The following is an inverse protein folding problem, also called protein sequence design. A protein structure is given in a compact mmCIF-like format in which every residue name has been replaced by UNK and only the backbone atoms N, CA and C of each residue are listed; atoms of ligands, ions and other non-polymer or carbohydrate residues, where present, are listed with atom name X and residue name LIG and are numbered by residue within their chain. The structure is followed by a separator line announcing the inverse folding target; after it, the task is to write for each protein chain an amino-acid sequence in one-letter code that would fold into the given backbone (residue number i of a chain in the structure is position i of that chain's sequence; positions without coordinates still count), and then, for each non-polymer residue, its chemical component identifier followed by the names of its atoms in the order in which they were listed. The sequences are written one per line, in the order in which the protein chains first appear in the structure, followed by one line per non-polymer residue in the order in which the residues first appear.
data_IF_368793654065
#
_entry.id   IF_368793654065
#
_cell.length_a   1.000
_cell.length_b   1.000
_cell.length_c   1.000
_cell.angle_alpha   90.00
_cell.angle_beta   90.00
_cell.angle_gamma   90.00
#
_symmetry.space_group_name_H-M   'P 1'
#
loop_
_entity.id
_entity.type
_entity.pdbx_description
1 polymer ?
#
# COMPACT_ATOMS: atom_id res chain seq x y z
N UNK A 1 -10.33 -14.53 58.52
CA UNK A 1 -9.18 -14.65 58.96
C UNK A 1 -8.31 -14.27 57.13
N UNK A 2 -8.43 -13.26 56.57
CA UNK A 2 -7.15 -12.02 56.93
C UNK A 2 -5.55 -13.53 56.39
N UNK A 3 -5.32 -12.49 54.88
CA UNK A 3 -4.03 -12.31 54.84
C UNK A 3 -4.14 -12.17 53.17
N UNK A 4 -3.94 -11.19 52.56
CA UNK A 4 -3.46 -10.66 51.34
C UNK A 4 -2.70 -9.69 52.02
N UNK A 5 -1.56 -9.87 52.25
CA UNK A 5 -0.66 -8.98 52.31
C UNK A 5 0.80 -9.12 51.37
N UNK A 6 0.68 -8.01 50.51
CA UNK A 6 2.46 -7.37 50.48
C UNK A 6 3.39 -8.15 49.50
N UNK A 7 3.37 -8.05 48.31
CA UNK A 7 4.77 -8.07 47.10
C UNK A 7 4.38 -7.17 46.46
N UNK A 8 5.04 -5.88 47.64
CA UNK A 8 6.06 -4.73 47.08
C UNK A 8 7.08 -5.08 45.52
N UNK A 9 6.83 -4.41 44.79
CA UNK A 9 7.59 -4.03 43.48
C UNK A 9 8.37 -2.11 43.85
N UNK A 10 9.33 -2.44 44.79
CA UNK A 10 9.94 -1.89 44.86
C UNK A 10 10.94 -1.28 43.76
N UNK A 11 11.44 -0.28 43.32
CA UNK A 11 12.75 0.09 42.61
C UNK A 11 12.88 0.48 41.19
N UNK A 12 12.67 1.60 40.80
CA UNK A 12 13.17 2.59 39.81
C UNK A 12 12.26 3.34 39.24
N UNK A 13 12.40 4.70 39.66
CA UNK A 13 11.43 5.69 39.62
C UNK A 13 10.83 6.29 38.50
N UNK A 14 10.37 5.46 37.23
CA UNK A 14 9.63 5.88 36.23
C UNK A 14 8.25 6.51 36.91
N UNK A 15 8.39 8.08 36.60
CA UNK A 15 6.99 8.33 37.11
C UNK A 15 5.81 7.55 36.46
N UNK A 16 4.64 6.94 36.90
CA UNK A 16 3.54 6.93 36.05
C UNK A 16 2.94 7.94 35.59
N UNK A 17 3.33 9.17 35.47
CA UNK A 17 2.75 10.47 34.89
C UNK A 17 3.30 10.34 33.56
N UNK A 18 4.49 10.25 33.34
CA UNK A 18 5.42 10.15 31.93
C UNK A 18 4.65 8.98 31.06
N UNK A 19 4.39 7.93 31.71
CA UNK A 19 4.12 6.37 30.97
C UNK A 19 2.70 7.08 30.14
N UNK A 20 1.79 7.49 31.38
CA UNK A 20 0.32 8.05 30.82
C UNK A 20 0.51 8.99 30.04
N UNK A 21 1.14 9.97 29.98
CA UNK A 21 1.18 10.97 28.95
C UNK A 21 1.60 10.43 27.25
N UNK A 22 2.64 9.86 27.45
CA UNK A 22 3.15 8.76 26.51
C UNK A 22 2.05 8.27 25.66
N UNK A 23 1.22 7.47 26.75
CA UNK A 23 0.12 6.58 26.17
C UNK A 23 -0.63 7.38 26.12
N UNK A 24 -1.49 8.50 26.50
CA UNK A 24 -2.36 9.30 26.64
C UNK A 24 -2.49 9.85 24.90
N UNK A 25 -1.32 10.00 24.66
CA UNK A 25 -1.51 10.38 23.33
C UNK A 25 -1.98 9.10 21.93
N UNK A 26 -1.84 7.97 22.46
CA UNK A 26 -2.35 7.06 21.47
C UNK A 26 -3.60 6.45 22.33
N UNK A 27 -3.88 6.22 23.25
CA UNK A 27 -4.78 6.04 23.70
C UNK A 27 -5.72 6.96 24.11
N UNK A 28 -5.49 7.89 24.18
CA UNK A 28 -6.52 9.28 24.54
C UNK A 28 -7.57 9.31 23.29
N UNK A 29 -6.93 8.91 21.91
CA UNK A 29 -7.33 8.84 20.79
C UNK A 29 -8.62 8.37 20.13
N UNK A 30 -8.26 6.95 21.00
CA UNK A 30 -8.69 5.65 20.68
C UNK A 30 -10.00 5.45 21.79
N UNK A 31 -9.91 5.85 23.12
CA UNK A 31 -10.98 5.59 24.12
C UNK A 31 -11.60 7.06 24.72
N UNK A 32 -10.83 8.02 24.89
CA UNK A 32 -11.56 9.01 25.47
C UNK A 32 -12.16 9.89 24.92
N UNK A 33 -13.25 10.14 24.80
CA UNK A 33 -14.40 11.32 25.07
C UNK A 33 -15.07 11.20 23.43
N UNK A 34 -16.47 10.81 23.37
CA UNK A 34 -17.64 11.22 22.58
C UNK A 34 -17.36 11.94 21.22
N UNK A 35 -16.89 11.62 20.40
CA UNK A 35 -17.11 11.84 19.40
C UNK A 35 -16.46 11.03 17.85
N UNK A 36 -17.66 10.31 17.71
CA UNK A 36 -17.80 9.19 15.95
C UNK A 36 -18.05 10.38 14.93
N UNK A 37 -16.86 10.88 14.65
CA UNK A 37 -17.34 11.94 13.60
C UNK A 37 -15.57 12.28 13.52
N UNK A 38 -15.27 11.30 12.05
CA UNK A 38 -14.35 11.79 11.07
C UNK A 38 -13.28 10.41 11.02
N UNK A 39 -13.80 9.58 10.73
CA UNK A 39 -12.54 8.40 9.71
C UNK A 39 -13.29 8.90 8.36
N UNK A 40 -12.44 10.20 7.78
CA UNK A 40 -11.93 10.29 6.91
C UNK A 40 -11.81 8.51 5.88
N UNK A 41 -13.06 8.94 5.13
CA UNK A 41 -13.00 8.09 4.10
C UNK A 41 -11.71 8.15 3.17
N UNK A 42 -10.49 7.47 3.59
CA UNK A 42 -9.36 7.74 2.84
C UNK A 42 -9.93 6.76 1.69
N UNK A 43 -9.94 6.93 0.54
CA UNK A 43 -10.20 6.39 -0.54
C UNK A 43 -8.87 5.90 -0.78
N UNK A 44 -8.83 4.32 -0.72
CA UNK A 44 -7.74 3.31 -0.59
C UNK A 44 -7.63 3.33 -2.05
N UNK A 45 -6.60 4.35 -2.79
CA UNK A 45 -5.98 4.39 -3.81
C UNK A 45 -5.19 2.98 -4.29
N UNK A 46 -5.54 1.68 -5.31
CA UNK A 46 -5.17 0.97 -5.55
C UNK A 46 -4.04 1.44 -5.89
N UNK A 47 -2.81 0.85 -5.44
CA UNK A 47 -1.22 0.80 -6.17
C UNK A 47 -0.76 -0.49 -6.83
N UNK A 48 -0.42 0.15 -8.31
CA UNK A 48 0.27 -0.55 -9.38
C UNK A 48 1.26 -1.13 -8.80
N UNK A 49 1.33 -3.11 -9.45
CA UNK A 49 2.91 -3.93 -9.33
C UNK A 49 3.87 -3.12 -9.22
N UNK A 50 4.99 -3.46 -8.23
CA UNK A 50 6.46 -2.93 -8.84
C UNK A 50 6.83 -3.53 -9.78
N UNK A 51 7.71 -2.96 -10.51
CA UNK A 51 8.54 -4.04 -11.42
C UNK A 51 10.21 -3.97 -10.95
N UNK A 52 10.80 -5.18 -11.31
CA UNK A 52 12.06 -5.22 -11.19
C UNK A 52 12.75 -5.40 -12.04
N UNK A 53 14.32 -4.94 -12.38
CA UNK A 53 14.89 -5.53 -13.64
C UNK A 53 16.57 -4.96 -12.90
N UNK A 54 16.85 -6.32 -13.21
CA UNK A 54 18.76 -6.52 -13.34
C UNK A 54 19.35 -5.15 -14.21
N UNK A 55 20.31 -4.91 -14.27
CA UNK A 55 21.41 -3.71 -14.93
C UNK A 55 22.31 -4.24 -14.90
N UNK A 56 23.31 -4.89 -15.44
CA UNK A 56 24.69 -4.79 -15.95
C UNK A 56 25.71 -3.49 -16.34
N UNK A 57 26.45 -3.19 -15.15
CA UNK A 57 26.98 -2.57 -14.77
C UNK A 57 28.55 -2.80 -15.65
N UNK A 58 29.35 -1.47 -16.52
CA UNK A 58 30.89 -2.32 -16.22
C UNK A 58 31.36 -1.40 -14.68
N UNK A 59 32.84 -1.68 -14.72
CA UNK A 59 33.42 -0.99 -13.84
C UNK A 59 33.57 0.17 -13.80
N UNK A 60 33.80 0.95 -15.47
CA UNK A 60 34.05 2.30 -15.21
C UNK A 60 32.74 2.83 -15.46
N UNK A 61 31.49 2.21 -15.45
CA UNK A 61 30.12 3.16 -14.82
C UNK A 61 30.16 3.07 -13.34
N UNK A 62 30.49 1.98 -13.13
CA UNK A 62 30.31 2.29 -11.70
C UNK A 62 31.15 3.44 -11.07
N UNK A 63 32.56 3.28 -11.75
CA UNK A 63 33.37 4.26 -10.78
C UNK A 63 33.18 6.04 -11.16
N UNK A 64 32.74 6.11 -12.19
CA UNK A 64 31.95 7.56 -12.68
C UNK A 64 30.59 7.61 -12.76
N UNK A 65 29.93 6.40 -12.18
CA UNK A 65 28.16 7.03 -12.00
C UNK A 65 27.85 7.25 -13.75
N UNK A 66 26.74 6.46 -13.87
CA UNK A 66 26.46 6.91 -15.79
C UNK A 66 24.46 6.76 -15.75
N UNK A 67 24.06 7.49 -16.64
CA UNK A 67 23.10 7.48 -17.37
C UNK A 67 22.63 6.68 -17.87
N UNK A 68 21.55 5.41 -18.13
CA UNK A 68 21.07 4.35 -18.66
C UNK A 68 19.93 4.74 -19.07
N UNK A 69 19.73 4.75 -20.47
CA UNK A 69 17.94 4.54 -20.86
C UNK A 69 17.79 2.70 -20.79
N UNK A 70 16.80 2.73 -19.64
CA UNK A 70 16.29 1.07 -19.94
C UNK A 70 15.02 0.83 -20.91
N UNK A 71 14.48 -0.02 -21.76
CA UNK A 71 13.18 -0.47 -22.02
C UNK A 71 12.85 -1.03 -21.02
N UNK A 72 11.62 -0.84 -20.38
CA UNK A 72 10.74 -1.68 -19.54
C UNK A 72 9.31 -1.42 -20.01
N UNK A 73 9.01 -3.10 -20.27
CA UNK A 73 7.65 -3.51 -20.06
C UNK A 73 7.04 -3.36 -18.98
N UNK A 74 6.00 -2.44 -19.14
CA UNK A 74 4.96 -2.03 -18.05
C UNK A 74 3.32 -2.15 -18.94
N UNK A 75 2.88 -2.38 -16.98
CA UNK A 75 0.96 -2.81 -17.71
C UNK A 75 0.78 -1.08 -17.77
N UNK A 76 -0.11 -0.67 -18.46
CA UNK A 76 -0.89 0.75 -18.07
C UNK A 76 -1.99 0.47 -18.62
N UNK A 77 -2.90 1.23 -18.41
CA UNK A 77 -4.25 1.52 -18.69
C UNK A 77 -4.28 1.31 -20.55
N UNK A 78 -5.19 0.48 -20.43
CA UNK A 78 -5.45 0.93 -22.48
C UNK A 78 -6.15 2.12 -22.57
N UNK A 79 -5.74 2.36 -23.20
CA UNK A 79 -6.61 4.16 -24.56
C UNK A 79 -7.99 3.65 -24.63
N UNK A 80 -8.99 4.48 -23.90
CA UNK A 80 -10.69 4.23 -24.20
C UNK A 80 -11.02 3.53 -22.83
N UNK A 81 -10.63 2.65 -21.74
CA UNK A 81 -10.88 1.77 -20.87
C UNK A 81 -11.89 2.77 -20.18
N UNK A 82 -13.04 2.27 -19.68
CA UNK A 82 -13.94 3.18 -18.39
C UNK A 82 -13.83 2.30 -17.52
N UNK A 83 -14.18 3.00 -16.16
CA UNK A 83 -14.07 2.05 -14.91
C UNK A 83 -15.41 3.07 -14.55
N UNK A 84 -16.74 2.20 -13.70
CA UNK A 84 -17.59 2.69 -13.16
C UNK A 84 -17.21 2.14 -11.30
N UNK A 85 -17.99 2.56 -10.70
CA UNK A 85 -17.57 2.77 -8.74
C UNK A 85 -18.69 1.34 -8.79
N UNK A 86 -18.07 0.40 -8.59
CA UNK A 86 -18.49 -0.85 -7.78
C UNK A 86 -19.69 -0.59 -6.89
N UNK A 87 -20.82 -1.51 -7.63
CA UNK A 87 -22.22 -1.27 -6.68
C UNK A 87 -22.26 -2.11 -5.60
N UNK A 88 -21.70 -3.12 -5.41
CA UNK A 88 -21.60 -4.22 -4.18
C UNK A 88 -20.36 -3.66 -3.10
N UNK A 89 -19.74 -2.79 -3.27
CA UNK A 89 -18.96 -2.17 -2.13
C UNK A 89 -19.00 -0.51 -2.36
N UNK A 90 -19.47 0.21 -3.06
CA UNK A 90 -19.92 1.36 -3.40
C UNK A 90 -18.43 2.20 -3.41
N UNK A 91 -17.78 1.72 -3.80
CA UNK A 91 -16.72 2.44 -4.24
C UNK A 91 -15.54 2.04 -3.06
N UNK A 92 -15.44 1.20 -1.78
CA UNK A 92 -14.82 1.21 -0.97
C UNK A 92 -13.98 0.09 -0.68
N UNK A 93 -14.13 -0.74 -1.97
CA UNK A 93 -13.25 -1.96 -2.39
C UNK A 93 -13.57 -3.20 -1.08
N UNK A 94 -14.36 -3.12 -0.18
CA UNK A 94 -14.41 -3.72 0.76
C UNK A 94 -15.84 -4.26 1.51
N UNK A 95 -16.49 -5.10 1.78
CA UNK A 95 -17.58 -5.87 2.26
C UNK A 95 -17.91 -6.09 3.78
N UNK A 96 -18.58 -5.44 4.24
CA UNK A 96 -18.66 -5.89 6.00
C UNK A 96 -19.65 -7.54 5.60
N UNK A 97 -19.08 -8.23 6.48
CA UNK A 97 -19.18 -9.50 6.41
C UNK A 97 -20.07 -9.53 8.34
N UNK A 98 -20.74 -9.88 8.43
CA UNK A 98 -22.20 -10.01 9.76
C UNK A 98 -21.49 -11.45 10.22
N UNK A 99 -21.04 -12.38 10.61
CA UNK A 99 -20.92 -13.77 11.71
C UNK A 99 -21.58 -13.37 12.57
N UNK A 100 -22.44 -14.24 12.99
CA UNK A 100 -23.04 -14.44 14.25
C UNK A 100 -22.39 -15.91 14.63
N UNK A 101 -21.73 -15.77 16.05
CA UNK A 101 -20.83 -16.49 16.76
C UNK A 101 -21.33 -16.48 17.88
N UNK A 102 -21.23 -18.11 18.85
CA UNK A 102 -21.63 -18.14 20.16
C UNK A 102 -21.39 -17.04 20.85
N UNK A 103 -20.38 -16.45 20.91
CA UNK A 103 -19.92 -15.08 21.41
C UNK A 103 -20.80 -13.51 21.18
N UNK A 104 -21.64 -13.49 19.99
CA UNK A 104 -22.41 -12.91 19.56
C UNK A 104 -22.04 -12.21 17.98
N UNK A 105 -22.38 -11.19 17.80
CA UNK A 105 -22.55 -10.67 16.61
C UNK A 105 -20.91 -10.02 16.05
N UNK A 106 -20.23 -10.65 15.16
CA UNK A 106 -18.76 -10.07 14.79
C UNK A 106 -19.05 -9.34 13.39
N UNK A 107 -18.78 -8.32 13.36
CA UNK A 107 -18.63 -7.83 11.93
C UNK A 107 -17.11 -7.92 11.44
N UNK A 108 -16.86 -8.07 10.38
CA UNK A 108 -15.25 -8.49 9.50
C UNK A 108 -15.01 -7.60 8.18
N UNK A 109 -14.55 -6.62 8.25
CA UNK A 109 -14.04 -6.25 6.55
C UNK A 109 -13.84 -7.37 5.77
N UNK A 110 -14.28 -7.58 4.79
CA UNK A 110 -13.65 -8.26 3.42
C UNK A 110 -13.31 -7.37 2.37
N UNK A 111 -12.45 -8.18 1.40
CA UNK A 111 -12.65 -7.76 0.46
C UNK A 111 -13.48 -7.99 -0.60
N UNK A 112 -14.00 -7.04 -1.02
CA UNK A 112 -14.83 -7.00 -1.79
C UNK A 112 -14.90 -8.24 -3.45
N UNK A 113 -15.75 -9.16 -3.46
CA UNK A 113 -15.62 -10.26 -4.97
C UNK A 113 -15.77 -9.73 -6.05
N UNK A 114 -16.81 -8.60 -5.84
CA UNK A 114 -16.55 -8.33 -7.33
C UNK A 114 -15.89 -7.38 -8.06
N UNK A 115 -15.26 -6.13 -7.39
CA UNK A 115 -13.96 -5.35 -7.69
C UNK A 115 -12.34 -6.02 -7.33
N UNK A 116 -12.27 -7.16 -6.64
CA UNK A 116 -10.49 -7.63 -5.74
C UNK A 116 -10.61 -6.54 -5.19
N UNK A 117 -11.12 -5.60 -4.37
CA UNK A 117 -10.76 -4.55 -3.60
C UNK A 117 -10.00 -3.55 -4.59
N UNK A 118 -10.04 -3.34 -5.28
CA UNK A 118 -10.29 -1.74 -6.52
C UNK A 118 -11.14 -0.54 -6.19
N UNK A 119 -12.19 -1.27 -5.76
CA UNK A 119 -13.75 0.14 -5.91
C UNK A 119 -14.07 0.11 -6.94
N UNK A 120 -13.66 -0.36 -7.91
CA UNK A 120 -14.02 -0.39 -9.52
C UNK A 120 -14.32 -1.22 -10.03
N UNK A 121 -15.32 -1.21 -11.22
CA UNK A 121 -15.27 -2.74 -12.47
C UNK A 121 -15.37 -1.69 -13.70
N UNK A 122 -14.86 -2.61 -14.86
CA UNK A 122 -14.46 -2.02 -16.09
C UNK A 122 -15.75 -1.89 -16.46
N UNK A 123 -15.96 -1.11 -17.09
CA UNK A 123 -17.76 -0.18 -17.64
C UNK A 123 -17.38 -0.56 -19.34
N UNK A 124 -16.25 -0.14 -20.02
CA UNK A 124 -15.77 -0.06 -21.47
C UNK A 124 -14.39 -1.10 -21.19
N UNK A 125 -14.10 -2.17 -22.09
CA UNK A 125 -12.98 -2.85 -22.07
C UNK A 125 -12.26 -2.66 -23.48
N UNK A 126 -11.46 -2.03 -24.06
CA UNK A 126 -10.79 -1.82 -25.67
C UNK A 126 -10.48 -2.96 -25.83
N UNK A 127 -10.64 -3.61 -27.13
CA UNK A 127 -10.04 -4.61 -27.77
C UNK A 127 -8.42 -4.95 -27.38
N UNK A 128 -7.74 -6.11 -26.95
CA UNK A 128 -6.49 -5.91 -26.95
C UNK A 128 -6.11 -5.95 -25.27
N UNK A 129 -6.87 -5.58 -24.62
CA UNK A 129 -6.67 -5.36 -22.84
C UNK A 129 -6.59 -6.29 -22.42
N UNK A 130 -6.20 -6.55 -21.39
CA UNK A 130 -6.62 -7.98 -20.61
C UNK A 130 -7.61 -7.41 -19.65
N UNK A 131 -7.80 -8.91 -18.62
CA UNK A 131 -9.14 -9.10 -17.70
C UNK A 131 -9.38 -7.31 -16.80
N UNK A 132 -8.17 -6.70 -16.58
CA UNK A 132 -8.23 -5.80 -15.96
C UNK A 132 -8.38 -4.26 -17.03
N UNK A 133 -8.52 -4.20 -18.17
CA UNK A 133 -8.11 -3.21 -19.37
C UNK A 133 -6.84 -2.54 -19.19
N UNK A 134 -5.77 -3.68 -19.21
CA UNK A 134 -4.72 -3.26 -18.81
C UNK A 134 -4.04 -4.00 -20.55
N UNK A 135 -2.66 -2.94 -21.10
CA UNK A 135 -2.12 -3.11 -21.91
C UNK A 135 -0.68 -3.12 -21.88
N UNK A 136 0.37 -4.15 -22.37
CA UNK A 136 1.90 -4.19 -22.27
C UNK A 136 2.49 -3.03 -23.13
N UNK A 137 3.06 -2.39 -22.27
CA UNK A 137 3.83 -0.90 -23.40
C UNK A 137 5.31 -1.33 -22.83
N UNK A 138 6.04 -1.07 -23.80
CA UNK A 138 7.36 -0.29 -23.73
C UNK A 138 8.08 1.13 -23.70
N UNK A 139 8.38 1.32 -22.13
CA UNK A 139 8.78 2.44 -22.06
C UNK A 139 10.00 2.89 -21.67
N UNK A 140 10.63 3.59 -22.54
CA UNK A 140 12.33 4.16 -22.08
C UNK A 140 12.14 5.22 -21.14
N UNK A 141 13.00 4.32 -19.93
CA UNK A 141 13.42 5.02 -18.41
C UNK A 141 14.60 5.18 -18.53
N UNK A 142 14.99 6.59 -18.35
CA UNK A 142 16.31 6.83 -18.05
C UNK A 142 16.61 6.91 -16.01
N UNK A 143 17.75 6.31 -15.92
CA UNK A 143 17.71 5.87 -14.69
C UNK A 143 19.51 6.36 -14.34
N UNK A 144 19.60 7.33 -13.52
CA UNK A 144 20.66 8.05 -13.08
C UNK A 144 21.36 6.81 -11.63
N UNK A 145 22.32 6.39 -12.36
CA UNK A 145 22.98 5.42 -11.34
C UNK A 145 24.25 6.24 -10.90
N UNK A 146 24.30 6.33 -9.53
CA UNK A 146 25.60 7.23 -8.71
C UNK A 146 26.64 6.22 -8.98
N UNK A 147 27.32 6.99 -8.62
CA UNK A 147 28.99 6.26 -8.80
C UNK A 147 29.33 5.67 -7.58
N UNK A 148 30.05 4.45 -7.29
CA UNK A 148 30.22 3.74 -6.04
C UNK A 148 28.99 2.79 -5.58
N UNK A 149 28.07 2.49 -6.84
CA UNK A 149 27.27 1.27 -6.36
C UNK A 149 27.97 0.07 -6.54
N UNK A 150 27.39 -0.45 -5.54
CA UNK A 150 27.57 -2.30 -5.52
C UNK A 150 26.67 -3.20 -5.46
N UNK A 151 27.33 -4.58 -5.87
CA UNK A 151 26.40 -5.49 -6.29
C UNK A 151 25.41 -5.76 -5.65
N UNK A 152 24.20 -5.79 -5.97
CA UNK A 152 22.99 -6.23 -4.86
C UNK A 152 22.22 -5.27 -4.50
N UNK A 153 22.60 -3.52 -4.88
CA UNK A 153 22.11 -2.64 -4.12
C UNK A 153 20.98 -1.89 -5.27
N UNK A 154 19.86 -1.47 -4.66
CA UNK A 154 18.83 -1.60 -5.11
C UNK A 154 18.17 0.16 -5.09
N UNK A 155 18.20 0.17 -6.61
CA UNK A 155 17.26 1.95 -7.14
C UNK A 155 16.32 2.03 -7.31
N UNK A 156 15.28 2.82 -7.00
CA UNK A 156 13.83 2.81 -6.76
C UNK A 156 13.46 3.83 -7.62
N UNK A 157 12.74 3.69 -8.80
CA UNK A 157 12.49 4.71 -9.81
C UNK A 157 10.92 4.77 -9.61
N UNK A 158 10.68 5.60 -8.63
CA UNK A 158 8.89 6.34 -7.90
C UNK A 158 8.18 6.15 -9.42
N UNK A 159 7.22 5.77 -9.55
CA UNK A 159 6.07 5.58 -10.22
C UNK A 159 6.78 5.04 -11.76
N UNK A 160 7.39 4.37 -11.91
CA UNK A 160 7.83 3.70 -13.33
C UNK A 160 7.93 2.15 -13.16
N UNK A 161 6.65 1.82 -12.34
CA UNK A 161 6.41 0.40 -12.07
C UNK A 161 4.94 0.26 -13.24
N UNK A 162 4.14 -0.82 -12.93
CA UNK A 162 2.65 -1.01 -13.54
C UNK A 162 1.84 0.23 -13.19
N UNK A 163 1.24 0.67 -14.06
CA UNK A 163 -0.07 1.43 -13.72
C UNK A 163 -1.28 0.51 -12.65
N UNK A 164 -1.75 1.27 -11.47
CA UNK A 164 -2.64 0.80 -10.90
C UNK A 164 -4.43 0.90 -11.75
N UNK A 165 -5.47 -0.17 -11.36
CA UNK A 165 -6.74 0.05 -12.18
C UNK A 165 -7.06 0.77 -11.49
N UNK A 166 -7.94 1.84 -12.58
CA UNK A 166 -8.45 2.80 -12.16
C UNK A 166 -7.94 4.64 -11.69
N UNK A 167 -8.35 5.18 -10.83
CA UNK A 167 -7.75 5.80 -10.71
C UNK A 167 -6.37 5.87 -9.66
N UNK A 168 -5.74 4.21 -9.63
CA UNK A 168 -4.69 4.50 -8.59
C UNK A 168 -3.99 5.07 -8.83
N UNK A 169 -2.61 4.96 -8.26
CA UNK A 169 -1.35 4.90 -8.29
C UNK A 169 -0.40 3.62 -8.77
N UNK A 170 0.51 4.59 -9.63
CA UNK A 170 1.68 3.63 -10.18
C UNK A 170 2.63 3.01 -9.06
N UNK A 171 3.17 2.09 -9.35
CA UNK A 171 3.84 1.35 -8.65
C UNK A 171 5.11 1.69 -8.87
N UNK A 172 6.35 1.14 -8.61
CA UNK A 172 7.58 1.69 -8.72
C UNK A 172 8.44 0.45 -9.21
N UNK A 173 9.71 1.41 -9.97
CA UNK A 173 10.63 0.37 -10.80
C UNK A 173 11.84 0.38 -9.68
N UNK A 174 12.14 -1.09 -9.42
CA UNK A 174 12.96 -1.61 -8.94
C UNK A 174 14.51 -1.99 -9.72
N UNK A 175 15.60 -0.90 -9.54
CA UNK A 175 16.64 -1.55 -10.49
C UNK A 175 17.61 -2.46 -9.52
N UNK A 176 18.42 -3.60 -10.41
CA UNK A 176 19.00 -4.35 -9.09
C UNK A 176 20.67 -4.07 -10.36
#
# INVERSE_FOLDING_TARGET
HSAFESGGFGGGGMNMEDIFSQFGDIFGSAFGGGGFGGFGQSQYKSKGGNLRIRVQLSIKEVAHGVEKKIKVRRKVQAAGVTYDTCRTCDGTGQVMRVTNTILGRMQSASTCPKCNGSGQIISNRPAGSDANGMVEQEEAVSIKIPAGVEEGMQLKVTGKGNEAIGNGISGDLLVL
#
